data_IF_564109386906
#
_entry.id   IF_564109386906
#
_cell.length_a   1.000
_cell.length_b   1.000
_cell.length_c   1.000
_cell.angle_alpha   90.00
_cell.angle_beta   90.00
_cell.angle_gamma   90.00
#
_symmetry.space_group_name_H-M   'P 1'
#
loop_
_entity.id
_entity.type
_entity.pdbx_description
1 polymer ?
#
# COMPACT_ATOMS: atom_id res chain seq x y z
N UNK A 1 11.01 12.50 -7.96
CA UNK A 1 10.98 11.19 -7.47
C UNK A 1 9.60 9.95 -7.45
N UNK A 2 10.29 8.75 -8.06
CA UNK A 2 9.62 8.09 -8.57
C UNK A 2 9.16 6.86 -7.18
N UNK A 3 7.97 6.41 -7.58
CA UNK A 3 8.15 5.19 -6.51
C UNK A 3 7.70 3.80 -7.26
N UNK A 4 7.52 3.04 -6.78
CA UNK A 4 7.63 1.38 -7.73
C UNK A 4 6.19 0.94 -7.35
N UNK A 5 5.79 0.25 -7.88
CA UNK A 5 4.20 -0.50 -7.65
C UNK A 5 4.98 -2.22 -7.76
N UNK A 6 3.64 -2.60 -7.40
CA UNK A 6 3.42 -4.15 -7.34
C UNK A 6 3.56 -4.82 -9.11
N UNK A 7 4.55 -5.53 -9.66
CA UNK A 7 4.61 -5.77 -10.73
C UNK A 7 3.58 -6.32 -11.49
N UNK A 8 2.44 -7.24 -11.07
CA UNK A 8 1.63 -8.33 -11.55
C UNK A 8 -0.01 -7.27 -11.89
N UNK A 9 0.21 -6.88 -10.13
CA UNK A 9 -0.75 -5.94 -10.21
C UNK A 9 -1.59 -4.65 -10.05
N UNK A 10 0.13 -3.85 -10.28
CA UNK A 10 -0.11 -2.31 -9.91
C UNK A 10 -0.37 -2.18 -8.18
N UNK A 11 -0.41 -2.89 -7.35
CA UNK A 11 -0.50 -2.77 -6.08
C UNK A 11 0.53 -1.84 -5.42
N UNK A 12 -0.12 -1.52 -4.08
CA UNK A 12 1.31 -0.83 -3.20
C UNK A 12 1.97 -2.02 -2.82
N UNK A 13 3.64 -2.24 -3.18
CA UNK A 13 4.45 -2.88 -1.91
C UNK A 13 4.06 -3.32 -0.58
N UNK A 14 4.02 -3.55 -0.20
CA UNK A 14 4.60 -3.69 0.92
C UNK A 14 6.04 -2.99 1.79
N UNK A 15 6.82 -3.00 1.02
CA UNK A 15 7.91 -2.87 1.88
C UNK A 15 8.97 -1.51 0.17
N UNK A 16 8.13 -0.67 0.39
CA UNK A 16 8.41 0.68 -0.40
C UNK A 16 9.96 0.87 -1.33
N UNK A 17 9.93 1.11 -2.50
CA UNK A 17 11.06 1.71 -3.09
C UNK A 17 11.08 2.93 -3.96
N UNK A 18 11.69 3.99 -3.89
CA UNK A 18 12.02 4.83 -4.34
C UNK A 18 13.02 5.20 -5.36
N UNK A 19 12.57 6.24 -6.18
CA UNK A 19 14.02 6.33 -6.96
C UNK A 19 13.99 7.85 -7.61
N UNK A 20 15.12 8.11 -7.11
CA UNK A 20 15.60 9.08 -8.26
C UNK A 20 16.60 9.59 -9.38
N UNK A 21 16.99 10.15 -10.66
CA UNK A 21 17.40 10.18 -11.63
C UNK A 21 17.49 11.83 -12.09
N UNK A 22 19.12 11.49 -12.37
CA UNK A 22 19.60 12.94 -12.74
C UNK A 22 20.94 12.38 -13.79
N UNK A 23 20.93 13.68 -14.49
CA UNK A 23 22.29 13.93 -15.47
C UNK A 23 23.20 15.14 -14.70
N UNK A 24 24.23 14.47 -15.58
CA UNK A 24 25.54 15.41 -15.16
C UNK A 24 25.66 16.60 -15.99
N UNK A 25 25.55 17.08 -15.92
CA UNK A 25 26.10 18.91 -16.94
C UNK A 25 26.11 18.63 -17.66
N UNK A 26 27.93 17.78 -18.27
CA UNK A 26 28.58 17.63 -19.83
C UNK A 26 26.88 16.34 -20.51
N UNK A 27 26.52 15.61 -19.92
CA UNK A 27 25.22 14.99 -20.68
C UNK A 27 25.90 13.34 -20.55
N UNK A 28 26.45 13.13 -20.39
CA UNK A 28 27.89 11.55 -20.33
C UNK A 28 27.57 10.75 -19.38
N UNK A 29 26.98 11.44 -18.17
CA UNK A 29 26.50 9.99 -17.07
C UNK A 29 25.21 10.38 -16.36
N UNK A 30 24.45 9.38 -16.42
CA UNK A 30 23.66 8.88 -16.01
C UNK A 30 23.82 8.63 -14.37
N UNK A 31 22.41 9.51 -13.17
CA UNK A 31 22.65 8.60 -12.01
C UNK A 31 21.30 8.24 -11.71
N UNK A 32 21.61 7.27 -10.80
CA UNK A 32 20.49 6.80 -10.03
C UNK A 32 20.43 6.98 -8.87
N UNK A 33 19.76 7.18 -7.72
CA UNK A 33 19.79 7.17 -6.76
C UNK A 33 18.37 6.29 -6.41
N UNK A 34 18.51 5.02 -5.47
CA UNK A 34 17.35 4.34 -5.34
C UNK A 34 17.34 3.70 -3.82
N UNK A 35 16.06 4.41 -3.27
CA UNK A 35 15.94 3.51 -1.29
C UNK A 35 15.07 2.46 -1.59
N UNK A 36 15.20 1.47 -0.97
CA UNK A 36 14.43 0.14 -0.55
C UNK A 36 13.91 0.22 0.76
N UNK A 37 13.14 0.76 1.24
CA UNK A 37 12.65 0.49 2.67
C UNK A 37 12.54 -1.06 2.75
N UNK A 38 12.91 -1.20 4.10
CA UNK A 38 13.30 -2.68 4.36
C UNK A 38 12.54 -2.58 6.08
N UNK A 39 12.22 -3.78 6.86
CA UNK A 39 12.24 -4.06 8.09
C UNK A 39 12.84 -3.77 8.85
N UNK A 40 12.68 -2.54 10.06
CA UNK A 40 13.83 -2.52 11.08
C UNK A 40 14.11 -3.93 11.48
N UNK A 41 15.63 -4.35 11.16
CA UNK A 41 16.89 -5.03 12.05
C UNK A 41 16.42 -6.50 11.04
N UNK A 42 15.95 -6.14 9.81
CA UNK A 42 15.20 -7.68 9.42
C UNK A 42 16.37 -7.88 8.75
N UNK A 43 17.43 -8.90 8.63
CA UNK A 43 18.43 -9.46 7.59
C UNK A 43 18.09 -9.68 5.87
N UNK A 44 19.19 -8.98 5.47
CA UNK A 44 18.84 -8.57 3.75
C UNK A 44 19.24 -10.49 3.73
N UNK A 45 18.35 -10.17 2.49
CA UNK A 45 19.24 -11.93 1.78
C UNK A 45 20.32 -11.40 0.23
N UNK A 46 21.36 -11.37 0.80
CA UNK A 46 22.78 -11.34 -0.24
C UNK A 46 23.42 -12.81 -0.40
N UNK A 47 23.03 -12.87 -1.45
CA UNK A 47 23.68 -14.35 -2.26
C UNK A 47 25.26 -14.14 -2.50
N UNK A 48 25.44 -13.30 -3.08
CA UNK A 48 26.85 -12.95 -3.41
C UNK A 48 27.44 -11.57 -3.35
N UNK A 49 28.92 -11.51 -3.39
CA UNK A 49 29.53 -10.16 -2.82
C UNK A 49 30.26 -9.99 -4.35
N UNK A 50 30.51 -10.74 -5.43
CA UNK A 50 31.04 -11.19 -6.42
C UNK A 50 30.38 -10.07 -7.88
N UNK A 51 31.26 -9.60 -8.64
CA UNK A 51 31.06 -8.93 -10.10
C UNK A 51 30.30 -9.93 -10.89
N UNK A 52 29.26 -9.66 -11.44
CA UNK A 52 29.56 -10.37 -12.87
C UNK A 52 28.66 -12.35 -12.72
N UNK A 53 28.47 -12.05 -10.86
CA UNK A 53 27.79 -13.45 -10.08
C UNK A 53 26.47 -13.70 -10.12
N UNK A 54 25.72 -14.42 -11.26
CA UNK A 54 24.15 -14.52 -11.52
C UNK A 54 23.39 -15.56 -10.54
N UNK A 55 23.98 -15.47 -9.18
CA UNK A 55 23.13 -16.07 -8.13
C UNK A 55 22.42 -14.70 -7.60
N UNK A 56 23.27 -13.56 -7.40
CA UNK A 56 22.41 -11.91 -7.58
C UNK A 56 20.96 -12.75 -7.56
N UNK A 57 20.29 -13.03 -8.44
CA UNK A 57 18.90 -13.07 -8.80
C UNK A 57 18.40 -14.23 -7.77
N UNK A 58 19.13 -14.74 -6.70
CA UNK A 58 18.31 -15.55 -5.89
C UNK A 58 18.20 -14.85 -4.53
N UNK A 59 18.76 -13.82 -4.53
CA UNK A 59 18.49 -12.40 -3.76
C UNK A 59 18.03 -11.69 -3.42
N UNK A 60 17.78 -10.49 -2.70
CA UNK A 60 17.29 -8.99 -2.46
C UNK A 60 17.98 -8.12 -3.98
N UNK A 61 17.53 -8.06 -5.09
CA UNK A 61 18.41 -7.15 -5.87
C UNK A 61 17.21 -5.53 -6.20
N UNK A 62 17.78 -4.49 -6.90
CA UNK A 62 17.23 -4.01 -7.95
C UNK A 62 17.93 -4.06 -9.49
N UNK A 63 17.10 -3.80 -10.37
CA UNK A 63 17.52 -4.00 -11.45
C UNK A 63 16.74 -2.73 -12.13
N UNK A 64 17.85 -1.77 -13.57
CA UNK A 64 17.80 -0.68 -13.96
C UNK A 64 17.74 -1.81 -15.63
N UNK A 65 16.74 -1.65 -15.98
CA UNK A 65 16.68 -1.51 -18.13
C UNK A 65 16.57 -0.07 -18.28
N UNK A 66 17.34 -0.30 -19.79
CA UNK A 66 17.27 1.03 -20.63
C UNK A 66 17.75 0.77 -22.06
N UNK A 67 16.39 0.95 -22.51
CA UNK A 67 16.49 1.14 -24.09
C UNK A 67 16.89 2.20 -24.47
N UNK A 68 17.52 2.92 -25.09
CA UNK A 68 18.35 3.91 -25.82
C UNK A 68 17.85 3.86 -27.14
N UNK A 69 17.93 5.17 -27.91
CA UNK A 69 17.66 5.28 -29.12
C UNK A 69 18.68 4.86 -30.51
N UNK A 70 19.96 4.18 -29.81
CA UNK A 70 20.50 3.22 -30.81
C UNK A 70 20.52 1.71 -30.14
N UNK A 71 19.78 1.14 -28.97
CA UNK A 71 19.90 0.09 -28.79
C UNK A 71 18.78 -0.76 -28.10
N UNK A 72 18.46 -1.76 -28.37
CA UNK A 72 17.26 -2.36 -28.00
C UNK A 72 17.17 -2.87 -26.22
N UNK A 73 17.72 -2.74 -25.36
CA UNK A 73 17.71 -2.43 -24.11
C UNK A 73 18.90 -3.09 -23.06
N UNK A 74 19.67 -2.44 -22.58
CA UNK A 74 20.40 -2.75 -21.32
C UNK A 74 20.10 -3.07 -20.08
N UNK A 75 20.51 -4.49 -19.34
CA UNK A 75 20.18 -4.81 -17.38
C UNK A 75 21.24 -4.11 -16.80
N UNK A 76 21.13 -3.66 -15.69
CA UNK A 76 21.51 -3.52 -14.46
C UNK A 76 21.27 -3.87 -13.49
N UNK A 77 21.94 -4.85 -12.89
CA UNK A 77 21.68 -5.32 -11.75
C UNK A 77 22.38 -4.92 -10.47
N UNK A 78 21.84 -5.09 -9.10
CA UNK A 78 22.69 -4.55 -8.27
C UNK A 78 22.10 -4.91 -6.80
N UNK A 79 22.82 -5.93 -5.62
CA UNK A 79 22.34 -6.40 -5.04
C UNK A 79 22.53 -5.33 -3.44
N UNK A 80 22.49 -5.59 -2.43
CA UNK A 80 22.75 -4.70 -1.20
C UNK A 80 24.15 -4.68 -0.49
N UNK A 81 24.68 -5.74 -1.18
CA UNK A 81 26.43 -5.68 -1.37
C UNK A 81 27.29 -4.39 -1.95
N UNK A 82 26.42 -4.62 -3.27
CA UNK A 82 27.09 -3.98 -4.51
C UNK A 82 27.53 -4.44 -4.82
N UNK A 83 27.11 -6.03 -5.34
CA UNK A 83 27.58 -6.76 -6.03
C UNK A 83 26.78 -6.27 -7.76
N UNK A 84 27.40 -6.27 -8.90
CA UNK A 84 26.72 -5.98 -10.22
C UNK A 84 27.13 -6.61 -10.86
N UNK A 85 26.03 -7.34 -11.95
CA UNK A 85 25.61 -7.59 -13.01
C UNK A 85 25.22 -6.61 -14.23
N UNK A 86 26.16 -6.96 -15.02
CA UNK A 86 25.63 -5.86 -16.08
C UNK A 86 25.51 -6.91 -17.65
N UNK A 87 24.44 -6.58 -18.15
CA UNK A 87 23.88 -7.54 -19.65
C UNK A 87 23.61 -6.79 -20.51
N UNK A 88 23.64 -7.19 -21.99
CA UNK A 88 23.21 -6.33 -23.08
C UNK A 88 22.22 -7.80 -23.40
N UNK A 89 20.91 -6.53 -23.59
CA UNK A 89 19.49 -8.07 -23.95
C UNK A 89 19.44 -7.79 -25.69
N UNK A 90 20.08 -6.63 -25.61
CA UNK A 90 20.31 -6.54 -27.82
C UNK A 90 20.80 -7.32 -28.40
N UNK A 91 21.38 -7.96 -28.18
CA UNK A 91 22.30 -9.01 -28.69
C UNK A 91 21.98 -10.78 -28.16
N UNK A 92 22.41 -11.32 -29.21
CA UNK A 92 22.49 -12.96 -28.73
C UNK A 92 22.14 -13.31 -27.36
N UNK A 93 21.60 -14.50 -26.80
CA UNK A 93 22.22 -14.35 -25.51
C UNK A 93 23.26 -15.17 -24.90
N UNK A 94 23.71 -15.37 -25.97
CA UNK A 94 24.97 -16.20 -25.63
C UNK A 94 26.60 -15.06 -25.56
N UNK A 95 25.82 -13.95 -25.94
CA UNK A 95 26.66 -12.92 -25.66
C UNK A 95 26.73 -11.91 -24.85
N UNK A 96 25.33 -12.05 -23.94
CA UNK A 96 24.83 -11.09 -23.09
C UNK A 96 25.26 -10.32 -22.09
N UNK A 97 26.24 -11.79 -21.38
CA UNK A 97 27.23 -11.29 -20.34
C UNK A 97 28.68 -10.78 -20.99
N UNK A 98 28.73 -9.95 -22.41
CA UNK A 98 30.04 -9.81 -22.81
C UNK A 98 29.90 -8.50 -22.50
N UNK A 99 29.44 -7.51 -22.56
CA UNK A 99 29.00 -6.14 -22.14
C UNK A 99 29.01 -5.61 -20.78
N UNK A 100 29.75 -4.51 -21.00
CA UNK A 100 30.25 -4.29 -19.23
C UNK A 100 29.76 -2.50 -19.17
N UNK A 101 28.86 -1.94 -18.28
CA UNK A 101 28.07 -0.91 -18.62
C UNK A 101 28.86 0.28 -17.85
N UNK A 102 30.48 0.23 -17.66
CA UNK A 102 31.54 0.91 -16.80
C UNK A 102 30.92 1.30 -15.92
N UNK A 103 29.74 1.14 -14.98
CA UNK A 103 29.03 1.25 -14.00
C UNK A 103 29.56 1.78 -12.71
N UNK A 104 29.63 2.98 -11.90
CA UNK A 104 30.19 2.74 -10.81
C UNK A 104 28.79 2.57 -9.52
N UNK A 105 29.03 1.84 -8.77
CA UNK A 105 28.06 1.42 -7.67
C UNK A 105 28.58 1.75 -6.29
N UNK A 106 27.83 2.30 -5.77
CA UNK A 106 27.84 2.49 -3.83
C UNK A 106 26.55 2.10 -3.13
N UNK A 107 26.42 1.38 -2.28
CA UNK A 107 25.56 1.15 -1.33
C UNK A 107 25.42 1.23 -0.17
N UNK A 108 24.20 1.16 0.73
CA UNK A 108 24.76 1.91 2.25
C UNK A 108 23.49 0.96 2.69
N UNK A 109 23.64 0.26 3.81
CA UNK A 109 22.64 -0.28 4.48
C UNK A 109 22.28 0.18 5.89
N UNK A 110 20.83 0.32 6.46
CA UNK A 110 20.80 0.98 7.45
C UNK A 110 19.42 0.06 8.74
N UNK A 111 19.30 0.27 9.54
CA UNK A 111 18.42 -0.41 10.12
C UNK A 111 17.14 -0.93 9.44
N UNK A 112 16.41 0.68 8.90
CA UNK A 112 14.72 0.52 7.91
C UNK A 112 14.88 0.51 6.78
N UNK A 113 16.41 0.55 5.72
CA UNK A 113 16.43 0.38 4.24
C UNK A 113 18.01 -0.07 4.12
N UNK A 114 17.77 -0.03 2.65
CA UNK A 114 19.47 0.08 2.00
C UNK A 114 19.27 1.10 0.94
N UNK A 115 19.91 1.01 0.21
CA UNK A 115 20.35 2.37 -0.81
C UNK A 115 21.08 1.62 -1.89
N UNK A 116 21.37 2.08 -3.42
CA UNK A 116 21.92 2.16 -4.02
C UNK A 116 21.93 3.44 -4.89
N UNK A 117 23.38 4.01 -5.05
CA UNK A 117 23.63 4.89 -6.08
C UNK A 117 24.34 4.64 -6.54
N UNK A 118 24.49 4.80 -8.43
CA UNK A 118 24.75 4.04 -9.72
C UNK A 118 24.92 5.70 -10.39
N UNK A 119 26.22 5.40 -10.96
CA UNK A 119 27.08 6.21 -11.80
C UNK A 119 27.05 5.39 -13.77
N UNK A 120 26.11 5.82 -14.61
CA UNK A 120 26.27 4.81 -15.91
C UNK A 120 26.76 6.03 -16.62
N UNK A 121 28.31 5.50 -17.30
CA UNK A 121 28.27 6.09 -18.48
C UNK A 121 28.02 5.79 -19.73
N UNK A 122 27.46 7.15 -20.45
CA UNK A 122 26.92 7.31 -21.51
C UNK A 122 27.64 7.80 -22.78
N UNK A 123 27.65 6.97 -23.78
CA UNK A 123 28.60 7.75 -24.96
C UNK A 123 27.38 7.39 -26.43
N UNK A 124 27.71 8.33 -27.45
CA UNK A 124 27.35 8.28 -28.65
C UNK A 124 28.41 7.44 -29.63
N UNK A 125 29.72 7.21 -29.02
CA UNK A 125 30.17 6.49 -30.18
C UNK A 125 29.88 5.05 -29.87
N UNK A 126 29.60 4.43 -31.20
CA UNK A 126 29.41 3.15 -31.30
C UNK A 126 30.76 2.11 -31.60
N UNK A 127 31.78 2.77 -31.96
CA UNK A 127 32.75 2.26 -32.40
C UNK A 127 33.25 0.78 -30.84
N UNK A 128 33.03 0.97 -29.83
CA UNK A 128 32.97 0.12 -28.71
C UNK A 128 31.90 -0.53 -28.23
N UNK A 129 31.09 -1.52 -28.65
CA UNK A 129 30.17 -2.17 -28.40
C UNK A 129 30.10 -2.64 -27.37
N UNK A 130 31.00 -2.93 -27.01
CA UNK A 130 30.85 -4.09 -25.64
C UNK A 130 31.12 -3.30 -24.31
N UNK A 131 31.47 -1.61 -24.33
CA UNK A 131 30.89 -0.54 -22.86
C UNK A 131 30.30 -0.19 -23.45
N UNK A 132 29.87 0.30 -21.70
CA UNK A 132 29.14 2.09 -22.14
C UNK A 132 27.92 1.73 -22.56
N UNK A 133 26.84 2.79 -21.91
CA UNK A 133 25.66 2.76 -22.56
C UNK A 133 25.79 3.67 -23.90
N UNK A 134 25.56 3.29 -25.16
CA UNK A 134 25.10 3.49 -26.22
C UNK A 134 23.34 4.28 -26.23
N UNK A 135 23.69 5.90 -27.02
CA UNK A 135 22.88 6.58 -27.31
C UNK A 135 23.09 7.76 -26.71
N UNK A 136 21.67 8.90 -27.47
CA UNK A 136 22.07 10.31 -27.14
C UNK A 136 21.46 10.35 -25.35
N UNK A 137 21.78 11.30 -25.20
CA UNK A 137 21.24 11.88 -23.99
C UNK A 137 19.73 12.25 -24.14
N UNK A 138 18.41 11.65 -23.83
CA UNK A 138 17.12 11.88 -23.81
C UNK A 138 16.88 13.14 -24.16
N UNK A 139 15.65 13.18 -24.75
CA UNK A 139 14.68 15.03 -24.72
C UNK A 139 13.18 14.45 -24.47
N UNK A 140 12.27 15.58 -24.18
CA UNK A 140 10.77 15.06 -24.82
C UNK A 140 10.72 14.80 -25.89
N UNK A 141 11.19 15.16 -27.15
CA UNK A 141 10.89 14.99 -28.41
C UNK A 141 11.91 13.49 -29.11
N UNK A 142 12.78 12.89 -28.16
CA UNK A 142 13.59 11.63 -28.50
C UNK A 142 13.69 10.96 -27.26
N UNK A 143 12.83 10.64 -26.47
CA UNK A 143 12.94 9.80 -24.93
C UNK A 143 13.57 8.40 -25.01
N UNK A 144 14.05 7.88 -24.12
CA UNK A 144 14.34 6.47 -23.83
C UNK A 144 13.40 6.24 -23.17
N UNK A 145 13.37 5.06 -23.74
CA UNK A 145 12.51 3.94 -22.36
C UNK A 145 13.26 3.25 -21.24
N UNK A 146 12.90 3.15 -20.11
CA UNK A 146 13.29 2.59 -18.57
C UNK A 146 12.37 1.94 -17.90
N UNK A 147 13.02 0.98 -17.35
CA UNK A 147 12.46 0.80 -15.87
C UNK A 147 13.73 0.70 -14.56
N UNK A 148 12.94 0.48 -13.52
CA UNK A 148 13.62 0.28 -12.40
C UNK A 148 12.84 -0.75 -11.78
N UNK A 149 13.21 -1.72 -11.26
CA UNK A 149 12.66 -3.06 -10.88
C UNK A 149 13.25 -3.32 -9.32
N UNK A 150 12.60 -3.82 -8.31
CA UNK A 150 13.16 -4.74 -7.14
C UNK A 150 12.83 -5.70 -6.77
N UNK A 151 13.29 -6.87 -6.53
CA UNK A 151 13.52 -7.90 -5.74
C UNK A 151 13.52 -8.20 -4.54
N UNK A 152 12.65 -8.56 -3.88
CA UNK A 152 12.72 -8.70 -2.60
C UNK A 152 11.92 -10.32 -1.88
N UNK A 153 13.37 -11.06 -1.70
CA UNK A 153 13.00 -12.60 -1.11
C UNK A 153 13.33 -12.71 0.28
N UNK A 154 12.20 -13.87 0.53
CA UNK A 154 12.31 -13.79 1.95
C UNK A 154 11.82 -15.43 2.12
N UNK A 155 12.15 -16.51 3.04
CA UNK A 155 12.04 -17.66 3.19
C UNK A 155 10.59 -17.81 2.75
N UNK A 156 9.42 -17.26 3.29
CA UNK A 156 8.03 -17.57 2.85
C UNK A 156 7.62 -16.77 1.99
N UNK A 157 8.07 -16.26 1.67
CA UNK A 157 7.31 -15.54 0.07
C UNK A 157 8.49 -13.90 -0.65
N UNK A 158 7.91 -13.84 -1.60
CA UNK A 158 8.68 -12.46 -2.57
C UNK A 158 7.90 -11.32 -3.08
N UNK A 159 8.14 -10.31 -3.13
CA UNK A 159 7.50 -9.21 -3.67
C UNK A 159 8.65 -8.72 -4.86
N UNK A 160 8.01 -8.51 -5.92
CA UNK A 160 8.57 -8.12 -7.05
C UNK A 160 7.64 -6.68 -7.11
N UNK A 161 8.54 -5.50 -7.73
CA UNK A 161 7.91 -4.48 -8.01
C UNK A 161 8.66 -3.45 -9.08
N UNK A 162 8.08 -2.47 -9.62
CA UNK A 162 8.41 -1.90 -10.88
C UNK A 162 8.08 -0.63 -11.09
N UNK A 163 8.95 0.22 -11.44
CA UNK A 163 8.67 1.73 -12.05
C UNK A 163 7.58 2.24 -12.41
N UNK A 164 7.40 1.45 -13.52
CA UNK A 164 6.83 0.65 -14.58
C UNK A 164 5.94 -0.38 -14.46
N UNK A 165 5.00 -0.93 -13.93
CA UNK A 165 4.75 -2.37 -13.36
C UNK A 165 4.40 -3.00 -14.93
N UNK A 166 4.90 -4.62 -14.91
CA UNK A 166 4.65 -5.05 -17.05
C UNK A 166 3.49 -5.59 -16.71
N UNK A 167 2.56 -6.06 -16.00
CA UNK A 167 1.00 -6.70 -15.48
C UNK A 167 1.44 -8.47 -15.61
N UNK A 168 2.74 -8.59 -15.52
CA UNK A 168 3.51 -9.94 -15.70
C UNK A 168 4.37 -10.50 -14.87
N UNK A 169 4.50 -12.05 -14.49
CA UNK A 169 5.28 -12.34 -13.78
C UNK A 169 6.83 -11.93 -13.94
N UNK A 170 7.20 -11.14 -15.08
CA UNK A 170 8.86 -10.85 -15.19
C UNK A 170 9.00 -9.42 -15.31
N UNK A 171 10.05 -9.31 -15.11
CA UNK A 171 10.42 -7.65 -15.72
C UNK A 171 10.90 -7.50 -16.87
N UNK A 172 10.76 -8.23 -18.00
CA UNK A 172 11.27 -8.07 -19.18
C UNK A 172 10.30 -7.84 -20.12
N UNK A 173 9.43 -6.83 -20.12
CA UNK A 173 8.56 -6.45 -20.63
C UNK A 173 8.35 -5.04 -21.37
N UNK A 174 9.55 -4.91 -22.30
CA UNK A 174 9.76 -3.72 -23.25
C UNK A 174 9.09 -2.37 -23.45
N UNK A 175 7.42 -3.15 -24.26
CA UNK A 175 6.60 -2.16 -24.71
C UNK A 175 5.79 -1.71 -23.36
N UNK A 176 6.17 -2.12 -21.80
CA UNK A 176 5.76 -1.38 -20.51
C UNK A 176 6.57 -0.14 -20.17
N UNK A 177 8.03 -0.49 -20.83
CA UNK A 177 8.89 0.80 -20.31
C UNK A 177 8.63 1.97 -20.05
N UNK A 178 8.79 2.60 -19.11
CA UNK A 178 8.31 4.09 -18.54
C UNK A 178 9.47 4.71 -19.83
N UNK A 179 8.95 6.13 -20.47
CA UNK A 179 9.64 7.29 -21.46
C UNK A 179 10.38 8.19 -20.07
N UNK A 180 11.70 7.95 -20.99
CA UNK A 180 13.14 8.58 -20.07
C UNK A 180 13.21 9.78 -20.99
N UNK A 181 13.31 10.81 -20.07
CA UNK A 181 13.72 12.40 -21.05
C UNK A 181 14.39 13.14 -19.41
N UNK A 182 16.00 13.34 -19.86
CA UNK A 182 16.31 14.75 -19.46
C UNK A 182 16.41 14.19 -17.46
N UNK A 183 15.95 13.03 -16.84
CA UNK A 183 15.94 12.74 -15.28
C UNK A 183 15.01 12.84 -14.99
N UNK A 184 13.82 13.05 -15.60
CA UNK A 184 12.42 13.33 -15.60
C UNK A 184 11.49 11.98 -16.71
N UNK A 185 10.57 11.51 -15.75
CA UNK A 185 9.42 10.65 -16.46
C UNK A 185 8.29 11.31 -16.74
N UNK A 186 7.30 10.87 -18.01
CA UNK A 186 6.33 11.47 -17.88
C UNK A 186 5.34 10.26 -18.28
N UNK A 187 4.48 9.83 -17.14
CA UNK A 187 3.46 8.76 -17.87
C UNK A 187 2.20 9.52 -18.71
N UNK A 188 2.73 9.14 -20.40
CA UNK A 188 1.73 9.59 -21.44
C UNK A 188 0.67 8.66 -21.01
N UNK A 189 -0.80 8.73 -21.81
CA UNK A 189 -1.81 8.10 -21.80
C UNK A 189 -1.47 6.50 -22.81
N UNK A 190 -1.00 5.41 -22.50
CA UNK A 190 -1.21 4.45 -23.29
C UNK A 190 -2.15 4.42 -24.54
N UNK A 191 -1.59 3.68 -25.72
CA UNK A 191 -2.60 3.68 -26.41
C UNK A 191 -4.23 3.45 -26.08
N UNK A 192 -5.21 3.83 -26.22
CA UNK A 192 -6.36 3.38 -25.88
C UNK A 192 -6.89 2.04 -26.00
N UNK A 193 -6.51 1.60 -27.42
CA UNK A 193 -7.13 0.66 -27.95
C UNK A 193 -5.89 -0.86 -27.11
N UNK A 194 -5.25 -0.37 -26.53
CA UNK A 194 -4.19 -1.19 -25.60
C UNK A 194 -4.86 -1.39 -24.59
N UNK A 195 -5.56 -2.38 -23.94
CA UNK A 195 -6.03 -3.27 -22.46
C UNK A 195 -5.19 -4.18 -22.17
N UNK A 196 -4.70 -3.85 -20.92
CA UNK A 196 -3.97 -4.79 -20.35
C UNK A 196 -5.03 -5.08 -18.80
N UNK A 197 -4.30 -6.28 -17.95
CA UNK A 197 -4.66 -6.23 -16.74
C UNK A 197 -4.66 -5.19 -15.85
N UNK A 198 -3.77 -4.47 -15.65
CA UNK A 198 -3.21 -3.31 -14.76
C UNK A 198 -4.38 -1.93 -15.06
N UNK A 199 -4.60 -1.94 -16.33
CA UNK A 199 -5.59 -0.61 -17.27
C UNK A 199 -7.19 -1.40 -16.54
N UNK A 200 -7.54 -2.54 -17.30
CA UNK A 200 -8.52 -3.44 -17.14
C UNK A 200 -9.29 -3.12 -14.99
N UNK A 201 -7.93 -3.33 -14.07
CA UNK A 201 -8.10 -3.81 -12.98
C UNK A 201 -8.23 -2.18 -12.54
N UNK A 202 -7.78 -1.27 -12.72
CA UNK A 202 -7.71 -0.19 -12.34
C UNK A 202 -9.14 0.84 -12.61
N UNK A 203 -10.17 0.32 -13.79
CA UNK A 203 -11.31 0.46 -14.41
C UNK A 203 -12.28 -0.44 -13.43
N UNK A 204 -11.78 -1.56 -12.88
CA UNK A 204 -12.66 -2.20 -11.93
C UNK A 204 -12.57 -1.19 -10.21
N UNK A 205 -11.47 -1.20 -10.44
CA UNK A 205 -11.39 -0.46 -8.86
C UNK A 205 -11.81 0.91 -9.03
N UNK A 206 -12.04 1.98 -10.02
CA UNK A 206 -12.76 2.84 -9.66
C UNK A 206 -14.31 2.42 -9.80
N UNK A 207 -14.87 1.64 -10.37
CA UNK A 207 -16.11 1.17 -10.13
C UNK A 207 -17.00 1.22 -8.59
N UNK A 208 -15.74 0.19 -8.29
CA UNK A 208 -16.07 -0.09 -6.42
C UNK A 208 -15.90 1.28 -5.78
N UNK A 209 -15.15 1.68 -5.97
CA UNK A 209 -14.76 3.25 -5.19
C UNK A 209 -15.80 4.36 -5.73
N UNK A 210 -16.50 4.14 -6.64
CA UNK A 210 -17.88 4.50 -7.20
C UNK A 210 -18.73 4.22 -6.29
N UNK A 211 -19.13 3.42 -5.55
CA UNK A 211 -19.76 2.21 -5.29
C UNK A 211 -20.62 1.92 -6.46
N UNK A 212 -20.61 1.38 -7.71
CA UNK A 212 -21.14 1.31 -8.46
C UNK A 212 -20.70 -0.83 -8.29
N UNK A 213 -21.16 -1.10 -7.54
CA UNK A 213 -20.47 -2.59 -6.78
C UNK A 213 -21.31 -3.57 -7.58
N UNK A 214 -22.40 -3.22 -8.73
CA UNK A 214 -22.90 -4.63 -9.61
C UNK A 214 -21.58 -4.43 -10.63
N UNK A 215 -21.25 -2.97 -11.53
CA UNK A 215 -20.36 -3.14 -12.43
C UNK A 215 -19.16 -3.48 -11.90
N UNK A 216 -18.75 -2.95 -10.69
CA UNK A 216 -17.26 -3.65 -10.49
C UNK A 216 -17.46 -5.06 -10.30
N UNK A 217 -18.27 -5.78 -10.13
CA UNK A 217 -18.41 -7.56 -9.27
C UNK A 217 -18.59 -8.31 -10.93
N UNK A 218 -18.87 -7.55 -11.92
CA UNK A 218 -18.65 -8.04 -13.19
C UNK A 218 -17.36 -7.65 -13.99
N UNK A 219 -16.85 -6.78 -14.03
CA UNK A 219 -15.68 -6.10 -14.43
C UNK A 219 -14.53 -7.15 -13.14
N UNK A 220 -14.40 -6.70 -11.99
CA UNK A 220 -13.61 -8.33 -11.82
C UNK A 220 -13.86 -9.68 -11.96
N UNK A 221 -14.60 -9.88 -11.83
CA UNK A 221 -15.11 -11.64 -12.57
C UNK A 221 -14.46 -11.93 -13.91
N UNK A 222 -14.49 -11.05 -14.71
CA UNK A 222 -14.08 -10.45 -16.33
C UNK A 222 -12.44 -10.62 -16.06
N UNK A 223 -11.85 -9.57 -15.61
CA UNK A 223 -11.07 -9.43 -15.14
C UNK A 223 -10.06 -10.57 -14.74
N UNK A 224 -10.75 -11.49 -13.97
CA UNK A 224 -10.18 -12.57 -13.29
C UNK A 224 -10.23 -13.75 -14.48
N UNK A 225 -11.11 -13.68 -15.58
CA UNK A 225 -11.04 -14.66 -16.37
C UNK A 225 -10.33 -14.76 -17.64
N UNK A 226 -9.53 -13.13 -17.58
CA UNK A 226 -8.24 -13.04 -18.78
C UNK A 226 -7.93 -13.96 -19.26
N UNK A 227 -7.22 -14.20 -20.40
CA UNK A 227 -6.70 -15.55 -20.83
C UNK A 227 -5.11 -15.21 -20.27
N UNK A 228 -4.57 -15.66 -20.13
CA UNK A 228 -2.85 -15.89 -19.23
C UNK A 228 -2.65 -15.11 -18.38
N UNK A 229 -4.07 -14.73 -16.97
CA UNK A 229 -4.25 -14.19 -16.29
C UNK A 229 -3.38 -15.02 -15.39
N UNK A 230 -2.28 -14.68 -14.21
CA UNK A 230 -1.54 -15.31 -13.33
C UNK A 230 -2.46 -15.70 -12.47
N UNK A 231 -1.81 -16.43 -11.73
CA UNK A 231 -2.65 -16.79 -9.93
C UNK A 231 -2.81 -15.71 -9.41
N UNK A 232 -1.64 -14.78 -9.16
CA UNK A 232 -1.75 -13.62 -8.69
C UNK A 232 -2.56 -12.11 -9.19
N UNK A 233 -2.79 -12.54 -10.33
CA UNK A 233 -3.70 -11.39 -10.90
C UNK A 233 -5.31 -12.02 -10.86
N UNK A 234 -5.77 -13.32 -10.74
CA UNK A 234 -6.66 -13.81 -11.14
C UNK A 234 -7.22 -13.42 -9.38
N UNK A 235 -6.35 -14.28 -8.43
CA UNK A 235 -6.94 -13.70 -6.81
C UNK A 235 -6.94 -12.67 -6.48
N UNK A 236 -6.20 -11.33 -7.44
CA UNK A 236 -6.09 -10.30 -6.69
C UNK A 236 -7.80 -9.70 -7.39
N UNK A 237 -8.41 -10.30 -8.65
CA UNK A 237 -9.59 -9.62 -9.38
C UNK A 237 -10.35 -10.14 -8.42
N UNK A 238 -10.87 -11.76 -7.88
CA UNK A 238 -11.17 -11.91 -7.22
C UNK A 238 -11.99 -11.75 -6.16
N UNK A 239 -10.99 -11.37 -5.45
CA UNK A 239 -10.75 -10.39 -4.28
C UNK A 239 -11.44 -9.31 -4.29
N UNK A 240 -11.30 -8.59 -5.09
CA UNK A 240 -12.19 -7.09 -5.66
C UNK A 240 -13.57 -7.48 -5.90
N UNK A 241 -13.97 -8.94 -6.88
CA UNK A 241 -15.14 -9.19 -7.23
C UNK A 241 -16.01 -9.42 -5.65
N UNK A 242 -15.36 -10.16 -4.68
CA UNK A 242 -15.61 -10.77 -3.29
C UNK A 242 -16.09 -9.14 -2.29
N UNK A 243 -15.33 -8.30 -2.51
CA UNK A 243 -15.69 -6.73 -1.48
C UNK A 243 -16.43 -6.55 -2.37
N UNK A 244 -17.18 -6.42 -3.62
CA UNK A 244 -18.08 -5.81 -4.52
C UNK A 244 -19.48 -6.50 -4.17
N UNK A 245 -19.45 -7.90 -4.21
CA UNK A 245 -20.58 -8.55 -3.67
C UNK A 245 -20.52 -8.83 -2.12
N UNK A 246 -19.69 -8.49 -1.57
CA UNK A 246 -20.19 -8.07 0.23
C UNK A 246 -20.83 -6.58 0.16
N UNK A 247 -20.47 -5.69 -0.54
CA UNK A 247 -20.90 -4.37 -0.36
C UNK A 247 -22.49 -4.53 -1.49
N UNK A 248 -23.07 -5.33 -2.09
CA UNK A 248 -23.84 -5.86 -2.54
C UNK A 248 -25.23 -6.78 -1.39
N UNK A 249 -24.32 -6.80 -0.29
CA UNK A 249 -25.18 -8.15 0.88
C UNK A 249 -25.08 -9.31 0.15
N UNK A 250 -24.59 -9.62 -0.96
CA UNK A 250 -25.22 -11.18 -1.79
C UNK A 250 -23.70 -11.92 -1.18
N UNK A 251 -23.62 -12.34 -0.20
CA UNK A 251 -22.89 -13.27 0.30
C UNK A 251 -22.46 -14.69 0.29
N UNK A 252 -23.94 -15.18 -0.61
CA UNK A 252 -23.52 -16.25 -1.44
C UNK A 252 -22.86 -16.31 -2.70
N UNK A 253 -22.70 -15.46 -3.48
CA UNK A 253 -22.25 -15.22 -4.27
C UNK A 253 -20.09 -15.03 -3.84
N UNK A 254 -20.39 -14.03 -2.80
CA UNK A 254 -18.98 -14.14 -2.06
C UNK A 254 -18.04 -15.00 -1.55
N UNK A 255 -18.83 -15.89 -0.84
CA UNK A 255 -18.25 -17.52 -0.72
C UNK A 255 -17.99 -18.08 -2.12
N UNK A 256 -18.80 -18.61 -3.42
CA UNK A 256 -18.70 -18.96 -4.06
C UNK A 256 -17.52 -18.04 -5.13
N UNK A 257 -16.98 -16.97 -4.83
CA UNK A 257 -15.81 -16.41 -5.03
C UNK A 257 -14.44 -16.99 -4.40
N UNK A 258 -14.55 -17.03 -3.35
CA UNK A 258 -13.73 -18.19 -2.41
C UNK A 258 -12.77 -19.46 -3.13
N UNK A 259 -13.73 -20.08 -3.72
CA UNK A 259 -13.57 -21.45 -4.20
C UNK A 259 -12.72 -21.32 -5.61
N UNK A 260 -12.75 -20.61 -6.13
CA UNK A 260 -12.03 -20.19 -7.46
C UNK A 260 -10.67 -19.03 -7.29
N UNK A 261 -10.58 -18.80 -6.01
CA UNK A 261 -9.06 -18.28 -6.02
C UNK A 261 -8.20 -19.07 -5.86
N UNK A 262 -7.23 -19.02 -6.92
CA UNK A 262 -6.33 -20.43 -6.87
C UNK A 262 -5.08 -20.06 -5.67
N UNK A 263 -4.79 -18.63 -5.29
CA UNK A 263 -4.07 -18.54 -3.87
C UNK A 263 -4.78 -19.13 -2.54
N UNK A 264 -4.08 -20.01 -2.18
CA UNK A 264 -4.62 -20.28 -0.46
C UNK A 264 -4.77 -19.46 0.55
N UNK A 265 -3.74 -18.01 0.72
CA UNK A 265 -3.38 -17.02 1.60
C UNK A 265 -4.54 -16.09 1.40
N UNK A 266 -4.85 -15.78 0.30
CA UNK A 266 -6.01 -15.26 -0.55
C UNK A 266 -7.80 -15.24 -0.31
N UNK A 267 -7.36 -17.03 -0.63
CA UNK A 267 -8.91 -17.65 -0.60
C UNK A 267 -9.26 -17.38 1.03
N UNK A 268 -8.08 -17.38 2.27
CA UNK A 268 -8.09 -17.67 3.58
C UNK A 268 -8.28 -15.96 4.06
N UNK A 269 -7.78 -14.89 3.62
CA UNK A 269 -8.65 -13.35 3.40
C UNK A 269 -9.82 -13.23 2.87
N UNK A 270 -10.20 -14.10 1.99
CA UNK A 270 -11.40 -13.94 1.65
C UNK A 270 -12.56 -13.88 2.13
N UNK A 271 -12.67 -15.34 2.88
CA UNK A 271 -13.35 -16.38 3.68
C UNK A 271 -13.15 -15.46 5.19
N UNK A 272 -11.91 -14.99 5.53
CA UNK A 272 -12.27 -14.32 6.86
C UNK A 272 -13.53 -12.88 6.68
N UNK A 273 -13.06 -11.94 5.53
CA UNK A 273 -13.49 -10.96 5.20
C UNK A 273 -14.93 -10.79 5.10
N UNK A 274 -15.63 -12.19 4.69
CA UNK A 274 -17.05 -12.80 4.34
C UNK A 274 -17.80 -13.23 5.65
N UNK A 275 -16.60 -13.68 6.77
CA UNK A 275 -17.90 -14.19 7.92
C UNK A 275 -17.79 -12.64 8.70
N UNK A 276 -16.87 -11.80 8.73
CA UNK A 276 -17.01 -10.05 9.27
C UNK A 276 -18.13 -9.81 8.62
N UNK A 277 -18.33 -9.57 7.39
CA UNK A 277 -19.07 -9.04 6.94
C UNK A 277 -20.83 -9.54 7.18
N UNK A 278 -20.65 -10.87 7.23
CA UNK A 278 -22.26 -11.73 8.07
C UNK A 278 -22.46 -11.81 8.81
N UNK A 279 -21.17 -10.96 9.76
CA UNK A 279 -20.90 -10.57 11.81
C UNK A 279 -21.31 -11.73 12.40
N UNK A 280 -20.52 -13.06 11.78
CA UNK A 280 -20.23 -14.19 12.61
C UNK A 280 -18.36 -14.14 12.96
N UNK A 281 -17.99 -13.61 13.77
CA UNK A 281 -17.03 -13.34 14.12
C UNK A 281 -15.94 -14.94 14.90
N UNK A 282 -17.41 -15.26 16.07
CA UNK A 282 -16.57 -16.38 16.12
C UNK A 282 -16.68 -17.50 15.66
N UNK A 283 -17.26 -17.82 14.09
CA UNK A 283 -16.85 -18.65 13.29
C UNK A 283 -15.69 -18.44 12.59
N UNK A 284 -14.78 -17.75 12.50
CA UNK A 284 -14.19 -16.82 11.78
C UNK A 284 -12.80 -17.12 12.90
N UNK A 285 -13.23 -17.06 14.26
CA UNK A 285 -11.92 -17.64 15.01
C UNK A 285 -11.79 -19.36 15.21
N UNK A 286 -13.21 -19.74 15.32
CA UNK A 286 -13.29 -21.02 15.69
C UNK A 286 -11.86 -22.11 13.84
N UNK A 287 -12.68 -21.36 12.81
CA UNK A 287 -11.73 -21.92 11.64
C UNK A 287 -10.47 -21.52 11.84
N UNK A 288 -10.10 -20.03 12.08
CA UNK A 288 -8.83 -19.55 12.20
C UNK A 288 -8.01 -18.44 12.51
N UNK A 289 -8.37 -18.90 14.19
CA UNK A 289 -7.86 -18.30 15.47
C UNK A 289 -6.39 -19.09 15.75
N UNK A 290 -6.49 -20.14 15.68
CA UNK A 290 -4.94 -20.86 15.54
C UNK A 290 -3.95 -20.80 14.02
N UNK A 291 -4.39 -19.91 13.07
CA UNK A 291 -3.57 -19.98 11.76
C UNK A 291 -2.33 -19.05 12.49
N UNK A 292 -0.90 -19.99 11.80
CA UNK A 292 0.22 -19.13 11.78
C UNK A 292 0.24 -18.73 10.67
N UNK A 293 0.57 -16.93 10.99
CA UNK A 293 0.93 -16.25 9.98
C UNK A 293 2.36 -16.39 9.63
N UNK A 294 3.28 -16.41 10.19
CA UNK A 294 4.61 -16.52 10.64
C UNK A 294 5.14 -17.22 9.13
N UNK A 295 4.43 -18.37 9.22
CA UNK A 295 4.53 -19.14 7.86
C UNK A 295 4.11 -18.63 6.02
N UNK A 296 3.47 -17.51 6.40
CA UNK A 296 2.52 -17.23 5.45
C UNK A 296 3.86 -16.36 4.50
N UNK A 297 3.38 -16.10 3.10
CA UNK A 297 3.88 -15.03 2.28
C UNK A 297 3.22 -13.56 3.29
N UNK A 298 4.50 -13.16 3.14
CA UNK A 298 4.47 -11.89 3.91
C UNK A 298 3.59 -10.77 3.17
N UNK A 299 3.29 -10.90 1.80
CA UNK A 299 2.57 -9.34 1.14
C UNK A 299 1.15 -9.69 1.60
N UNK A 300 0.66 -11.01 2.10
CA UNK A 300 -0.56 -11.71 2.33
C UNK A 300 -1.08 -11.69 3.90
N UNK A 301 -0.23 -11.57 5.07
CA UNK A 301 0.14 -11.27 6.23
C UNK A 301 -0.88 -9.96 7.00
N UNK A 302 -0.70 -9.00 6.17
CA UNK A 302 -1.34 -7.76 7.10
C UNK A 302 -3.24 -7.78 6.63
N UNK A 303 -3.20 -8.13 6.01
CA UNK A 303 -4.89 -7.91 5.61
C UNK A 303 -5.38 -9.77 6.36
N UNK A 304 -4.11 -10.33 6.66
CA UNK A 304 -5.41 -11.73 7.18
C UNK A 304 -5.08 -11.06 8.67
N UNK A 305 -4.18 -11.10 9.05
CA UNK A 305 -4.35 -10.54 10.83
C UNK A 305 -4.75 -9.66 11.25
N UNK A 306 -5.02 -8.24 9.96
CA UNK A 306 -6.31 -7.28 10.35
C UNK A 306 -7.86 -8.38 10.87
N UNK A 307 -8.08 -9.02 9.90
CA UNK A 307 -9.46 -9.50 9.71
C UNK A 307 -9.46 -10.23 11.32
N UNK A 308 -8.48 -11.17 11.42
CA UNK A 308 -8.54 -12.16 12.47
C UNK A 308 -8.74 -11.23 13.58
N UNK A 309 -7.67 -9.99 13.71
CA UNK A 309 -7.93 -8.71 15.34
C UNK A 309 -9.51 -8.63 14.91
N UNK A 310 -10.23 -8.36 14.27
CA UNK A 310 -11.44 -7.73 14.11
C UNK A 310 -11.94 -8.67 14.58
N UNK A 311 -12.41 -9.94 14.55
CA UNK A 311 -12.79 -11.05 15.25
C UNK A 311 -12.77 -11.37 16.84
N UNK A 312 -11.37 -10.56 16.99
CA UNK A 312 -10.87 -11.22 18.21
C UNK A 312 -11.36 -9.59 19.08
N UNK A 313 -11.36 -7.99 18.14
CA UNK A 313 -11.85 -7.61 19.24
C UNK A 313 -13.33 -7.37 19.30
N UNK A 314 -14.49 -8.19 18.33
CA UNK A 314 -16.17 -8.54 18.60
C UNK A 314 -16.01 -9.41 20.09
N UNK A 315 -15.06 -10.80 20.09
CA UNK A 315 -15.26 -11.48 20.78
C UNK A 315 -14.20 -11.14 21.81
N UNK A 316 -13.63 -10.17 22.79
CA UNK A 316 -13.08 -9.23 23.56
C UNK A 316 -12.31 -9.59 23.81
N UNK A 317 -11.14 -10.48 22.97
CA UNK A 317 -10.28 -11.48 23.44
C UNK A 317 -8.77 -10.06 22.73
N UNK A 318 -8.76 -9.63 23.98
CA UNK A 318 -8.05 -7.93 23.66
C UNK A 318 -6.26 -8.18 23.65
N UNK A 319 -5.58 -9.37 24.23
CA UNK A 319 -4.93 -9.54 23.75
C UNK A 319 -4.41 -10.27 22.55
N UNK A 320 -5.24 -11.59 21.77
CA UNK A 320 -4.63 -11.74 20.56
C UNK A 320 -5.25 -10.60 19.38
N UNK A 321 -5.94 -9.81 19.79
CA UNK A 321 -6.08 -8.53 18.61
C UNK A 321 -5.21 -7.75 18.69
N UNK A 322 -4.74 -7.25 19.84
CA UNK A 322 -3.38 -6.67 20.22
C UNK A 322 -2.33 -7.21 18.91
N UNK A 323 -1.86 -8.60 19.36
CA UNK A 323 -0.87 -9.40 18.36
C UNK A 323 -0.95 -9.14 17.35
N UNK A 324 -2.30 -9.58 16.69
CA UNK A 324 -2.65 -9.36 15.10
C UNK A 324 -2.48 -8.08 14.65
N UNK A 325 -3.23 -7.19 15.25
CA UNK A 325 -3.06 -5.68 15.24
C UNK A 325 -1.57 -5.30 14.46
N UNK A 326 -0.66 -5.73 15.30
CA UNK A 326 0.92 -5.18 15.60
C UNK A 326 1.70 -6.01 14.54
N UNK A 327 0.93 -7.24 14.18
CA UNK A 327 1.51 -7.74 12.79
C UNK A 327 0.96 -7.42 11.83
N UNK A 328 -0.39 -7.07 11.89
CA UNK A 328 -0.69 -6.18 10.77
C UNK A 328 -0.10 -4.53 10.46
N UNK A 329 0.12 -3.86 11.01
CA UNK A 329 0.54 -2.50 11.12
C UNK A 329 1.97 -2.75 10.84
N UNK A 330 2.87 -3.91 11.12
CA UNK A 330 3.94 -3.96 10.56
C UNK A 330 4.21 -4.88 9.19
N UNK A 331 3.42 -4.87 8.44
CA UNK A 331 3.27 -5.69 7.28
C UNK A 331 2.12 -4.16 6.65
N UNK A 332 1.95 -3.81 6.76
CA UNK A 332 1.01 -2.41 5.84
C UNK A 332 1.96 -1.56 5.31
N UNK A 333 1.64 -1.16 4.35
CA UNK A 333 2.19 -0.16 3.15
C UNK A 333 1.02 0.64 3.46
N UNK A 334 -0.81 0.24 2.92
CA UNK A 334 -2.19 0.83 2.02
C UNK A 334 -1.87 1.55 3.26
N UNK A 335 -1.70 2.94 2.63
CA UNK A 335 -2.74 3.68 3.48
C UNK A 335 -3.85 3.73 4.24
N UNK A 336 -4.89 3.13 3.64
CA UNK A 336 -6.19 3.13 4.01
C UNK A 336 -6.28 1.95 5.62
N UNK A 337 -6.06 0.49 4.46
CA UNK A 337 -5.65 0.03 5.89
C UNK A 337 -5.03 0.39 7.22
N UNK A 338 -3.67 0.83 6.55
CA UNK A 338 -3.34 1.10 8.14
C UNK A 338 -3.70 2.39 8.81
N UNK A 339 -4.61 3.42 8.37
CA UNK A 339 -5.94 4.14 9.13
C UNK A 339 -6.68 3.08 9.73
N UNK A 340 -7.22 1.82 9.23
CA UNK A 340 -8.23 0.76 9.50
C UNK A 340 -7.37 0.37 11.00
N UNK A 341 -6.13 -0.05 10.78
CA UNK A 341 -5.51 -1.30 12.14
C UNK A 341 -4.86 -0.11 13.18
N UNK A 342 -4.63 1.49 12.63
CA UNK A 342 -4.55 2.36 13.73
C UNK A 342 -5.69 2.61 14.70
N UNK A 343 -7.18 2.87 14.07
CA UNK A 343 -8.02 3.04 14.74
C UNK A 343 -8.57 1.63 15.56
N UNK A 344 -8.57 0.65 14.89
CA UNK A 344 -8.83 -0.97 15.87
C UNK A 344 -7.86 -0.91 16.95
N UNK A 345 -6.47 -0.24 16.86
CA UNK A 345 -5.58 -0.59 17.94
C UNK A 345 -6.17 0.47 18.76
N UNK A 346 -6.59 1.77 18.94
CA UNK A 346 -6.84 2.68 19.43
C UNK A 346 -8.35 2.20 20.14
N UNK A 347 -8.94 1.31 19.56
CA UNK A 347 -10.39 0.92 20.35
C UNK A 347 -10.50 -0.78 20.83
N UNK A 348 -9.06 -1.80 20.45
CA UNK A 348 -9.06 -2.64 21.30
C UNK A 348 -8.31 -2.23 22.73
N UNK A 349 -7.60 -1.02 22.63
CA UNK A 349 -6.63 -0.97 23.68
C UNK A 349 -7.69 0.00 24.59
N UNK A 350 -8.81 0.69 24.29
CA UNK A 350 -9.74 1.71 25.20
C UNK A 350 -10.47 0.42 25.65
N UNK A 351 -11.56 -0.34 24.76
CA UNK A 351 -12.57 -1.07 24.80
C UNK A 351 -11.79 -2.17 25.78
N UNK A 352 -10.92 -3.43 25.33
CA UNK A 352 -10.96 -4.61 25.63
C UNK A 352 -9.68 -4.64 26.95
N UNK A 353 -8.77 -3.98 26.69
CA UNK A 353 -7.53 -3.88 27.37
C UNK A 353 -7.41 -2.90 28.67
N UNK A 354 -8.35 -1.86 28.46
CA UNK A 354 -8.78 -0.18 29.63
C UNK A 354 -7.71 0.14 29.75
N UNK A 355 -6.71 -0.08 29.05
CA UNK A 355 -5.82 1.06 28.44
C UNK A 355 -5.70 2.79 27.67
N UNK A 356 -6.35 3.46 28.50
CA UNK A 356 -6.84 5.13 27.80
C UNK A 356 -5.22 5.75 27.39
N UNK A 357 -4.19 5.33 27.92
CA UNK A 357 -2.69 6.04 28.00
C UNK A 357 -2.17 5.31 26.45
N UNK A 358 -2.60 3.54 25.86
CA UNK A 358 -2.02 3.38 24.91
C UNK A 358 -2.76 3.62 23.65
N UNK A 359 -3.91 3.77 24.01
CA UNK A 359 -5.62 3.97 23.04
C UNK A 359 -5.23 5.40 22.84
N UNK A 360 -5.40 6.27 23.16
CA UNK A 360 -4.53 7.93 23.16
C UNK A 360 -3.63 7.70 22.09
N UNK A 361 -2.33 7.04 22.13
CA UNK A 361 -1.32 7.40 21.35
C UNK A 361 -1.70 6.53 19.77
N UNK A 362 -2.34 5.56 19.98
CA UNK A 362 -2.72 4.72 18.57
C UNK A 362 -3.86 5.92 18.27
N UNK A 363 -4.52 6.15 18.42
CA UNK A 363 -5.46 7.41 17.85
C UNK A 363 -5.07 8.23 17.15
N UNK A 364 -3.81 9.07 18.37
CA UNK A 364 -3.30 10.52 17.53
C UNK A 364 -2.51 10.14 16.32
N UNK A 365 -1.47 8.90 16.13
CA UNK A 365 -1.23 7.86 15.04
C UNK A 365 -1.55 8.71 13.86
N UNK A 366 -3.40 8.76 13.85
CA UNK A 366 -4.33 8.66 12.86
C UNK A 366 -4.01 10.07 11.98
N UNK A 367 -3.88 11.14 13.03
CA UNK A 367 -3.95 12.46 12.51
C UNK A 367 -3.24 13.04 13.28
N UNK A 368 -2.20 13.36 13.87
CA UNK A 368 -0.75 13.65 13.94
C UNK A 368 0.46 14.59 13.15
N UNK A 369 1.24 15.29 12.93
CA UNK A 369 1.42 15.63 11.63
C UNK A 369 1.18 15.55 10.21
N UNK A 370 -0.29 15.48 9.90
CA UNK A 370 -1.58 15.60 8.78
C UNK A 370 -1.66 17.12 8.76
N UNK A 371 -1.74 17.45 7.27
CA UNK A 371 -2.11 18.84 7.25
C UNK A 371 -3.68 18.87 6.94
N UNK A 372 -4.03 17.47 6.53
CA UNK A 372 -5.51 17.49 6.11
C UNK A 372 -6.07 15.75 6.29
N UNK A 373 -7.52 16.17 6.94
CA UNK A 373 -8.10 14.89 7.65
C UNK A 373 -9.53 14.89 6.61
N UNK A 374 -9.84 13.62 6.31
CA UNK A 374 -10.32 13.34 5.19
C UNK A 374 -11.07 11.63 5.21
N UNK A 375 -10.61 10.94 6.06
CA UNK A 375 -10.73 9.45 6.14
C UNK A 375 -12.00 9.23 7.53
N UNK A 376 -12.94 8.64 7.21
CA UNK A 376 -13.46 8.11 8.23
C UNK A 376 -13.02 7.49 9.66
N UNK A 377 -11.87 6.58 9.37
CA UNK A 377 -11.29 6.24 10.31
C UNK A 377 -10.36 7.32 11.40
N UNK A 378 -10.23 8.27 9.86
CA UNK A 378 -9.47 9.49 10.94
C UNK A 378 -10.05 10.36 12.01
N UNK A 379 -11.55 10.23 11.33
CA UNK A 379 -12.61 11.11 12.06
C UNK A 379 -12.50 10.43 13.43
N UNK A 380 -13.21 9.49 13.66
CA UNK A 380 -13.42 8.19 14.68
C UNK A 380 -11.92 8.33 15.32
N UNK A 381 -10.58 8.19 15.00
CA UNK A 381 -9.77 8.47 16.10
C UNK A 381 -9.35 9.67 16.89
N UNK A 382 -9.80 11.17 15.61
CA UNK A 382 -10.33 12.43 16.37
C UNK A 382 -10.93 12.38 17.79
N UNK A 383 -11.84 11.63 17.02
CA UNK A 383 -13.56 11.76 17.72
C UNK A 383 -13.05 11.11 19.44
N UNK A 384 -12.33 9.82 19.06
CA UNK A 384 -12.04 8.98 20.73
C UNK A 384 -10.86 10.01 21.26
N UNK A 385 -10.06 10.19 20.73
CA UNK A 385 -8.74 10.71 21.37
C UNK A 385 -9.52 11.74 22.53
N UNK A 386 -10.06 12.94 21.51
CA UNK A 386 -10.96 13.57 22.47
C UNK A 386 -11.73 13.38 23.45
N UNK A 387 -12.27 12.39 23.59
CA UNK A 387 -13.09 11.82 24.58
C UNK A 387 -12.42 11.81 25.74
N UNK A 388 -11.02 10.87 25.72
CA UNK A 388 -10.21 9.93 26.12
C UNK A 388 -9.42 11.02 27.13
N UNK A 389 -8.95 12.27 26.42
CA UNK A 389 -8.46 13.72 26.82
C UNK A 389 -9.52 14.17 27.83
N UNK A 390 -10.96 14.27 27.33
CA UNK A 390 -11.64 14.63 28.51
C UNK A 390 -11.73 13.98 29.80
N UNK A 391 -11.71 12.68 29.41
CA UNK A 391 -11.70 11.61 30.86
C UNK A 391 -10.88 12.23 31.68
N UNK A 392 -9.53 12.10 30.81
CA UNK A 392 -8.04 12.50 31.98
C UNK A 392 -7.95 14.08 32.61
N UNK A 393 -9.36 14.69 32.31
CA UNK A 393 -9.22 16.04 33.14
C UNK A 393 -8.91 17.33 31.90
N UNK A 394 -8.13 16.32 30.97
CA UNK A 394 -7.68 17.76 29.79
C UNK A 394 -8.83 18.21 28.57
N UNK A 395 -9.43 19.16 28.84
CA UNK A 395 -10.54 19.68 28.51
C UNK A 395 -10.05 20.33 27.22
N UNK A 396 -9.28 21.48 27.57
CA UNK A 396 -8.77 22.28 26.64
C UNK A 396 -8.45 21.42 25.33
N UNK A 397 -7.46 20.49 25.73
CA UNK A 397 -6.69 20.07 24.51
C UNK A 397 -7.80 18.73 23.94
N UNK A 398 -8.61 18.41 24.50
CA UNK A 398 -10.15 17.96 23.90
C UNK A 398 -10.84 18.30 23.15
N UNK A 399 -11.13 19.78 23.07
CA UNK A 399 -11.86 20.47 22.20
C UNK A 399 -10.43 21.05 21.40
N UNK A 400 -9.70 21.41 21.63
CA UNK A 400 -8.33 21.69 20.62
C UNK A 400 -8.06 20.40 19.23
N UNK A 401 -8.44 19.04 20.04
CA UNK A 401 -8.33 17.77 19.31
C UNK A 401 -9.66 18.08 18.43
N UNK A 402 -10.42 17.96 18.96
CA UNK A 402 -11.54 18.14 17.88
C UNK A 402 -11.95 18.47 16.83
N UNK A 403 -11.32 20.03 16.91
CA UNK A 403 -11.10 20.92 16.26
C UNK A 403 -10.18 20.61 14.78
N UNK A 404 -9.77 19.79 14.97
CA UNK A 404 -8.70 19.10 13.86
C UNK A 404 -10.29 18.38 12.78
N UNK A 405 -11.11 18.54 13.22
CA UNK A 405 -12.36 18.35 12.29
C UNK A 405 -12.87 19.69 11.62
N UNK A 406 -12.84 20.00 10.65
CA UNK A 406 -13.78 21.09 10.19
C UNK A 406 -15.15 20.26 9.98
N UNK A 407 -16.02 20.57 10.86
CA UNK A 407 -17.21 20.20 11.06
C UNK A 407 -18.02 20.81 10.22
N UNK A 408 -17.43 21.98 9.46
CA UNK A 408 -18.89 22.16 8.75
C UNK A 408 -18.36 21.74 6.74
N UNK A 409 -17.40 21.60 7.08
CA UNK A 409 -16.96 20.48 5.79
C UNK A 409 -17.91 18.99 5.64
N UNK A 410 -18.11 18.74 7.14
CA UNK A 410 -18.73 17.35 7.34
C UNK A 410 -20.38 17.20 6.62
N UNK A 411 -20.80 16.04 6.17
CA UNK A 411 -22.17 15.77 5.90
C UNK A 411 -22.72 14.44 6.27
N UNK A 412 -23.87 14.45 6.48
CA UNK A 412 -24.62 13.35 7.42
C UNK A 412 -24.00 13.20 8.77
N UNK A 413 -24.06 11.74 9.27
CA UNK A 413 -23.93 11.42 10.42
C UNK A 413 -22.59 11.88 11.34
N UNK A 414 -21.38 12.30 10.43
CA UNK A 414 -20.05 12.56 11.04
C UNK A 414 -20.50 13.94 11.45
N UNK A 415 -21.33 14.86 10.81
CA UNK A 415 -21.31 16.56 11.01
C UNK A 415 -22.47 16.14 12.41
N UNK A 416 -23.12 15.34 12.30
CA UNK A 416 -24.06 15.44 13.86
C UNK A 416 -23.50 14.75 15.07
N UNK A 417 -22.55 13.69 14.66
CA UNK A 417 -21.74 13.04 15.70
C UNK A 417 -21.23 14.01 16.34
N UNK A 418 -20.09 14.76 15.34
CA UNK A 418 -19.04 15.78 15.83
C UNK A 418 -19.66 16.57 16.95
N UNK A 419 -21.10 17.37 16.60
CA UNK A 419 -21.52 18.18 17.08
C UNK A 419 -22.30 17.77 18.96
N UNK A 420 -23.08 15.98 18.80
CA UNK A 420 -23.20 15.35 19.67
C UNK A 420 -21.60 15.72 20.86
N UNK A 421 -20.31 14.57 20.18
CA UNK A 421 -19.25 14.73 21.02
C UNK A 421 -19.42 16.04 21.62
N UNK A 422 -18.52 17.30 20.64
CA UNK A 422 -18.42 18.71 21.32
C UNK A 422 -19.20 19.05 22.51
N UNK A 423 -20.69 18.69 22.29
CA UNK A 423 -21.43 19.17 23.55
C UNK A 423 -21.05 18.14 24.78
N UNK A 424 -20.84 16.92 24.88
CA UNK A 424 -20.19 15.73 25.90
C UNK A 424 -19.03 16.72 26.66
N UNK A 425 -17.91 17.10 25.33
CA UNK A 425 -16.66 17.39 26.04
C UNK A 425 -16.68 19.10 26.74
N UNK A 426 -17.55 19.67 26.18
CA UNK A 426 -18.10 21.37 26.72
C UNK A 426 -18.85 21.34 28.12
N UNK A 427 -19.93 20.23 28.23
CA UNK A 427 -20.58 19.71 29.48
C UNK A 427 -19.55 19.72 30.47
N UNK A 428 -18.40 18.14 29.68
CA UNK A 428 -17.49 18.18 31.05
C UNK A 428 -16.58 19.19 31.27
N UNK A 429 -16.58 20.08 30.57
CA UNK A 429 -15.45 21.27 31.00
C UNK A 429 -16.22 22.44 31.52
N UNK A 430 -17.69 21.96 31.75
CA UNK A 430 -18.67 23.55 32.99
C UNK A 430 -19.36 24.51 31.69
N UNK A 431 -18.58 24.09 30.49
CA UNK A 431 -19.52 25.07 29.70
C UNK A 431 -21.00 25.07 29.35
N UNK A 432 -21.31 24.97 29.93
CA UNK A 432 -23.04 24.80 29.78
C UNK A 432 -23.82 25.09 28.45
N UNK A 433 -24.01 27.13 28.74
CA UNK A 433 -24.55 27.48 27.14
C UNK A 433 -24.05 27.07 26.38
N UNK A 434 -22.94 26.59 26.44
CA UNK A 434 -21.87 26.22 25.00
C UNK A 434 -21.96 24.71 24.50
N UNK A 435 -22.44 24.09 25.36
CA UNK A 435 -22.84 22.82 25.22
C UNK A 435 -24.36 21.98 24.63
N UNK A 436 -24.90 23.02 25.53
CA UNK A 436 -26.62 22.95 25.01
C UNK A 436 -26.38 23.67 23.37
N UNK A 437 -26.19 24.29 23.26
CA UNK A 437 -25.79 25.02 21.39
C UNK A 437 -25.34 24.06 20.91
N UNK A 438 -23.84 23.04 21.09
CA UNK A 438 -24.05 21.95 20.33
C UNK A 438 -24.59 20.89 19.97
N UNK A 439 -25.41 20.52 21.21
CA UNK A 439 -25.93 19.63 21.47
C UNK A 439 -27.77 19.51 20.39
N UNK A 440 -28.14 21.26 20.67
CA UNK A 440 -28.92 22.14 19.30
C UNK A 440 -28.88 21.31 18.14
N UNK A 441 -27.55 22.34 17.69
CA UNK A 441 -27.03 21.14 16.55
C UNK A 441 -26.43 20.56 15.97
N UNK A 442 -26.29 19.34 17.14
CA UNK A 442 -26.40 18.15 17.26
C UNK A 442 -27.96 17.20 16.46
N UNK A 443 -28.77 17.61 16.83
CA UNK A 443 -30.21 17.78 16.46
C UNK A 443 -30.90 18.00 15.32
N UNK A 444 -30.36 19.23 15.45
CA UNK A 444 -30.89 19.90 13.77
C UNK A 444 -29.79 19.55 12.65
N UNK A 445 -29.01 18.16 12.44
CA UNK A 445 -28.40 17.75 10.96
C UNK A 445 -28.92 16.52 11.47
N UNK A 446 -28.50 15.94 9.62
CA UNK A 446 -29.45 14.57 9.27
C UNK A 446 -28.45 13.88 9.66
N UNK A 447 -29.07 12.35 9.96
CA UNK A 447 -27.63 11.66 9.93
C UNK A 447 -27.80 10.99 11.75
N UNK A 448 -27.56 11.78 12.89
CA UNK A 448 -27.97 11.80 13.89
C UNK A 448 -28.08 10.06 14.73
N UNK A 449 -27.85 9.13 15.12
CA UNK A 449 -28.00 7.77 15.28
C UNK A 449 -28.85 7.97 16.33
N UNK A 450 -30.10 7.01 16.35
CA UNK A 450 -30.87 6.86 17.26
C UNK A 450 -31.02 6.88 18.70
N UNK A 451 -30.28 6.26 18.73
CA UNK A 451 -29.22 5.99 20.24
C UNK A 451 -28.87 7.37 20.70
N UNK A 452 -28.04 8.15 19.90
CA UNK A 452 -26.87 9.30 20.06
C UNK A 452 -28.41 10.51 20.61
N UNK A 453 -29.40 10.34 19.39
CA UNK A 453 -30.52 11.85 19.79
C UNK A 453 -31.42 11.20 20.47
N UNK A 454 -31.51 10.04 21.65
CA UNK A 454 -32.16 10.18 22.59
C UNK A 454 -31.35 10.47 23.78
N UNK A 455 -29.93 10.40 23.44
CA UNK A 455 -29.07 10.48 24.66
C UNK A 455 -28.88 12.33 24.75
N UNK A 456 -29.04 12.62 23.60
CA UNK A 456 -29.00 14.45 23.75
C UNK A 456 -30.00 15.23 23.74
N UNK A 457 -31.39 14.51 23.55
CA UNK A 457 -32.54 15.00 23.76
C UNK A 457 -32.59 14.99 25.71
N UNK A 458 -31.66 13.88 26.08
CA UNK A 458 -31.89 14.03 27.91
C UNK A 458 -30.98 14.84 28.40
N UNK A 459 -30.05 15.57 27.50
CA UNK A 459 -28.78 16.13 28.50
C UNK A 459 -29.54 17.96 27.60
N UNK A 460 -30.41 18.54 26.96
CA UNK A 460 -30.88 19.41 27.27
C UNK A 460 -31.79 19.93 28.02
N UNK A 461 -32.61 18.70 28.25
CA UNK A 461 -33.64 18.46 29.26
C UNK A 461 -33.37 19.30 30.81
#
# INVERSE_FOLDING_TARGET
VGKLRELQTGAQPVFGTTVMSAWDRSGQNLYFAIRCDERPGEKLNVTTTRREDQSLWYGDCVEIHLETDSHSYYQIAVNPAGALVDIDRGVDKHSWFRWESQAEVATHIADDHWTVEIRIPVTTDENDPLNFVVGRKPSVSLPWHFNVCRQRIREHGAEYSAFSPTGTAGFHVTHKFAQFYAGHSKKFKFDPEYVDFLIAGKTAEALLHARKNKEALAAYVALAATKNATDLQQANALRGAASAARNLKDFAKADELVERIPLPAVAMIVHMENLLAQRKPAELLEQYGKEDFSKWPFPHVSPAAFARAQAHIQNKNGKAAEADLQSALALTSDKRLLSSILVNLGHNRETNLKDDALALAAYRLNFEGKERIGGADEFRSIQQAARILSRQGKHDEALKTLTRIDVAKQTGSWRATTYAIQGDLLTTAGRKPEARAAYQNALAKPGLPKTWREAVEKKIQ
#
